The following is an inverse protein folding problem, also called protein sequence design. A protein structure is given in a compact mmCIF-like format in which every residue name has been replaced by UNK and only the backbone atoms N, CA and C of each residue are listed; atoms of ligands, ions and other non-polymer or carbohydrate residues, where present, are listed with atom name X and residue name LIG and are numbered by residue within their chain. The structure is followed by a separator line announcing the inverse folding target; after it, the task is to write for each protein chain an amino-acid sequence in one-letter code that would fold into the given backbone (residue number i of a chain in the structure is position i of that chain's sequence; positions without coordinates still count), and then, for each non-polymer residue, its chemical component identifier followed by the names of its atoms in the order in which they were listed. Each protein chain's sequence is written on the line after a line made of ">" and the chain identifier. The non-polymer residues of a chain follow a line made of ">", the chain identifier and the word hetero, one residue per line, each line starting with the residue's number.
data_IF_022144114633
#
_entry.id   IF_022144114633
#
_cell.length_a   1.000
_cell.length_b   1.000
_cell.length_c   1.000
_cell.angle_alpha   90.00
_cell.angle_beta   90.00
_cell.angle_gamma   90.00
#
_symmetry.space_group_name_H-M   'P 1'
#
loop_
_entity.id
_entity.type
_entity.pdbx_description
1 polymer ?
#
# COMPACT_ATOMS: atom_id res chain seq x y z
N UNK A 1 16.27 -4.05 -34.52
CA UNK A 1 16.69 -5.39 -34.00
C UNK A 1 16.84 -4.79 -32.63
N UNK A 2 15.27 -5.70 -32.36
CA UNK A 2 15.17 -5.25 -30.31
C UNK A 2 15.78 -6.35 -29.76
N UNK A 3 16.28 -5.75 -28.84
CA UNK A 3 16.89 -6.47 -27.65
C UNK A 3 16.16 -6.87 -26.75
N UNK A 4 15.52 -8.41 -26.45
CA UNK A 4 14.74 -8.78 -26.32
C UNK A 4 15.10 -8.86 -24.60
N UNK A 5 14.34 -8.38 -23.93
CA UNK A 5 14.05 -7.77 -22.32
C UNK A 5 13.81 -9.42 -21.15
N UNK A 6 14.46 -10.16 -22.11
CA UNK A 6 14.60 -11.73 -21.29
C UNK A 6 15.55 -12.04 -19.88
N UNK A 7 15.39 -11.13 -19.27
CA UNK A 7 16.43 -11.15 -18.00
C UNK A 7 16.13 -9.81 -16.83
N UNK A 8 15.63 -8.49 -17.41
CA UNK A 8 15.10 -7.44 -16.66
C UNK A 8 14.07 -7.13 -15.86
N UNK A 9 13.96 -7.23 -15.07
CA UNK A 9 12.67 -6.66 -14.26
C UNK A 9 12.00 -5.61 -14.07
N UNK A 10 10.85 -5.84 -14.57
CA UNK A 10 10.29 -3.71 -14.32
C UNK A 10 10.72 -3.15 -13.47
N UNK A 11 11.16 -3.83 -11.78
CA UNK A 11 11.50 -3.11 -10.84
C UNK A 11 12.97 -2.48 -10.96
N UNK A 12 13.34 -3.19 -12.04
CA UNK A 12 14.83 -2.83 -11.75
C UNK A 12 15.40 -1.19 -12.87
N UNK A 13 14.12 -0.45 -13.84
CA UNK A 13 13.68 0.27 -14.01
C UNK A 13 13.43 1.40 -13.59
N UNK A 14 14.30 2.28 -13.04
CA UNK A 14 14.14 3.49 -12.55
C UNK A 14 13.51 4.57 -13.14
N UNK A 15 12.56 4.27 -13.48
CA UNK A 15 12.40 5.56 -14.96
C UNK A 15 11.42 6.83 -14.24
N UNK A 16 10.67 6.58 -12.98
CA UNK A 16 10.32 7.82 -12.48
C UNK A 16 10.01 8.06 -10.52
N UNK A 17 9.63 8.13 -10.21
CA UNK A 17 9.63 8.71 -8.76
C UNK A 17 8.76 8.32 -8.06
N UNK A 18 8.81 8.24 -6.67
CA UNK A 18 7.70 7.13 -6.15
C UNK A 18 6.89 8.05 -5.44
N UNK A 19 6.81 9.07 -5.16
CA UNK A 19 5.45 10.10 -4.67
C UNK A 19 4.60 10.30 -6.06
N UNK A 20 3.42 10.21 -5.56
CA UNK A 20 2.30 9.98 -5.94
C UNK A 20 1.56 8.78 -7.05
N UNK A 21 2.75 7.89 -6.71
CA UNK A 21 2.64 6.80 -7.73
C UNK A 21 0.93 5.51 -6.30
N UNK A 22 1.00 6.24 -5.52
CA UNK A 22 0.40 4.89 -4.37
C UNK A 22 -1.38 4.91 -5.18
N UNK A 23 -1.84 3.65 -5.61
CA UNK A 23 -2.85 3.10 -5.96
C UNK A 23 -3.83 3.73 -4.87
N UNK A 24 -5.30 4.45 -5.57
CA UNK A 24 -6.12 5.23 -4.66
C UNK A 24 -7.07 3.96 -4.29
N UNK A 25 -7.72 4.04 -2.82
CA UNK A 25 -8.10 3.01 -1.57
C UNK A 25 -8.43 3.66 -0.86
N UNK A 26 -9.59 3.42 0.38
CA UNK A 26 -9.87 3.98 1.63
C UNK A 26 -9.76 2.70 2.68
N UNK A 27 -11.22 1.96 1.49
CA UNK A 27 -11.26 0.60 2.52
C UNK A 27 -11.08 -0.52 2.34
N UNK A 28 -10.40 -1.30 2.95
CA UNK A 28 -9.86 -2.25 2.54
C UNK A 28 -10.39 -4.03 3.33
N UNK A 29 -10.29 -4.88 2.99
CA UNK A 29 -10.72 -6.19 3.66
C UNK A 29 -9.22 -7.14 3.14
N UNK A 30 -8.69 -7.18 4.18
CA UNK A 30 -7.50 -8.55 3.97
C UNK A 30 -8.41 -9.51 4.76
N UNK A 31 -7.76 -10.76 3.90
CA UNK A 31 -8.35 -11.85 3.98
C UNK A 31 -7.21 -13.01 3.89
N UNK A 32 -7.29 -13.62 4.66
CA UNK A 32 -6.25 -14.88 5.08
C UNK A 32 -6.60 -15.82 3.97
N UNK A 33 -5.83 -16.18 2.97
CA UNK A 33 -6.10 -17.26 2.10
C UNK A 33 -4.46 -18.04 1.94
N UNK A 34 -4.44 -19.29 2.91
CA UNK A 34 -3.25 -19.82 2.66
C UNK A 34 -2.89 -20.51 1.11
N UNK A 35 -4.35 -20.99 0.31
CA UNK A 35 -3.55 -21.53 -0.88
C UNK A 35 -3.27 -21.10 -1.98
N UNK A 36 -3.16 -20.99 -3.10
CA UNK A 36 -2.36 -20.75 -4.81
C UNK A 36 -3.29 -19.39 -4.68
N UNK A 37 -2.66 -18.50 -5.37
CA UNK A 37 -3.25 -17.28 -5.92
C UNK A 37 -3.33 -17.60 -7.53
N UNK A 38 -4.22 -16.94 -8.15
CA UNK A 38 -4.11 -16.83 -10.00
C UNK A 38 -3.95 -15.40 -10.14
N UNK A 39 -3.60 -15.35 -11.59
CA UNK A 39 -3.23 -13.86 -11.58
C UNK A 39 -4.04 -12.74 -11.33
N UNK A 40 -5.29 -12.55 -11.32
CA UNK A 40 -5.85 -11.89 -10.43
C UNK A 40 -6.80 -12.53 -9.61
N UNK A 41 -6.59 -12.46 -8.19
CA UNK A 41 -7.19 -13.04 -6.92
C UNK A 41 -9.15 -13.24 -7.03
N UNK A 42 -9.61 -12.36 -8.10
CA UNK A 42 -10.69 -12.58 -8.16
C UNK A 42 -11.13 -12.70 -9.57
N UNK A 43 -10.03 -13.23 -10.44
CA UNK A 43 -10.41 -13.76 -11.84
C UNK A 43 -11.24 -15.20 -11.87
N UNK A 44 -11.48 -15.79 -10.67
CA UNK A 44 -12.66 -16.68 -10.25
C UNK A 44 -12.09 -18.30 -10.51
N UNK A 45 -10.09 -18.25 -10.80
CA UNK A 45 -9.34 -19.01 -10.15
C UNK A 45 -8.84 -19.54 -8.91
N UNK A 46 -8.57 -18.51 -8.36
CA UNK A 46 -8.54 -18.54 -6.87
C UNK A 46 -9.52 -18.72 -6.00
N UNK A 47 -10.38 -18.35 -5.87
CA UNK A 47 -11.89 -18.39 -5.14
C UNK A 47 -13.29 -19.21 -5.96
N UNK A 48 -13.20 -19.63 -6.97
CA UNK A 48 -14.04 -19.93 -8.05
C UNK A 48 -14.57 -18.96 -8.72
N UNK A 49 -15.33 -18.89 -9.55
CA UNK A 49 -16.23 -17.93 -10.82
C UNK A 49 -16.72 -17.70 -10.00
N UNK A 50 -18.20 -17.90 -9.19
CA UNK A 50 -19.55 -17.71 -8.68
C UNK A 50 -19.44 -16.77 -7.70
N UNK A 51 -18.10 -17.30 -6.48
CA UNK A 51 -17.90 -16.32 -5.23
C UNK A 51 -16.94 -15.19 -5.69
N UNK A 52 -16.45 -15.11 -6.68
CA UNK A 52 -15.44 -14.23 -7.41
C UNK A 52 -16.26 -13.01 -7.63
N UNK A 53 -17.15 -13.31 -8.52
CA UNK A 53 -18.05 -12.22 -9.32
C UNK A 53 -18.60 -12.05 -7.64
N UNK A 54 -19.64 -12.73 -7.05
CA UNK A 54 -20.52 -12.15 -5.61
C UNK A 54 -19.29 -11.00 -4.89
N UNK A 55 -18.44 -11.96 -4.74
CA UNK A 55 -17.23 -10.85 -3.88
C UNK A 55 -16.75 -9.37 -4.57
N UNK A 56 -16.64 -9.82 -5.70
CA UNK A 56 -16.21 -8.12 -6.37
C UNK A 56 -18.07 -7.20 -6.31
N UNK A 57 -18.87 -8.02 -6.39
CA UNK A 57 -19.98 -7.17 -6.35
C UNK A 57 -20.15 -6.17 -5.36
N UNK A 58 -20.03 -7.17 -4.08
CA UNK A 58 -19.92 -6.61 -2.86
C UNK A 58 -19.11 -5.54 -2.69
N UNK A 59 -17.76 -5.45 -2.73
CA UNK A 59 -16.91 -4.87 -2.58
C UNK A 59 -17.22 -3.53 -3.04
N UNK A 60 -17.79 -3.33 -4.46
CA UNK A 60 -18.03 -2.47 -5.16
C UNK A 60 -18.67 -1.61 -4.67
N UNK A 61 -20.36 -1.63 -4.10
CA UNK A 61 -20.64 -1.45 -3.39
C UNK A 61 -20.27 -0.56 -2.40
N UNK A 62 -19.13 -0.35 -1.99
CA UNK A 62 -18.51 0.02 -0.49
C UNK A 62 -17.28 0.81 -1.30
N UNK A 63 -17.09 0.69 -2.90
CA UNK A 63 -15.56 1.05 -2.67
C UNK A 63 -14.30 0.75 -1.76
N UNK A 64 -14.63 -0.60 -1.70
CA UNK A 64 -13.54 -1.40 -0.63
C UNK A 64 -12.81 -2.39 -1.81
N UNK A 65 -11.33 -2.53 -1.13
CA UNK A 65 -10.39 -3.22 -1.90
C UNK A 65 -9.91 -4.62 -0.78
N UNK A 66 -10.32 -5.60 -1.90
CA UNK A 66 -9.88 -6.87 -1.38
C UNK A 66 -8.65 -7.35 -1.39
N UNK A 67 -7.61 -7.87 -0.43
CA UNK A 67 -5.93 -8.49 -0.59
C UNK A 67 -6.43 -9.68 0.13
N UNK A 68 -5.65 -10.47 -0.65
CA UNK A 68 -5.48 -11.99 -0.01
C UNK A 68 -3.97 -11.72 0.82
N UNK A 69 -4.11 -12.32 1.92
CA UNK A 69 -2.94 -12.03 2.56
C UNK A 69 -2.34 -13.50 3.27
N UNK A 70 -1.36 -13.91 3.09
CA UNK A 70 -1.38 -15.14 3.91
C UNK A 70 0.14 -15.56 4.64
N UNK A 71 0.11 -16.02 5.99
CA UNK A 71 1.54 -16.29 6.68
C UNK A 71 2.97 -16.70 6.06
N UNK A 72 3.94 -16.08 6.21
CA UNK A 72 5.51 -15.52 5.53
C UNK A 72 5.68 -17.43 5.36
N UNK A 73 5.82 -18.22 6.49
CA UNK A 73 6.19 -19.87 7.00
C UNK A 73 5.14 -20.82 6.20
N UNK A 74 5.54 -21.48 5.72
CA UNK A 74 4.27 -22.72 5.44
C UNK A 74 3.84 -23.33 6.63
N UNK A 75 4.25 -23.31 7.52
CA UNK A 75 3.83 -23.90 9.14
C UNK A 75 2.61 -23.32 9.26
N UNK A 76 2.81 -22.14 9.66
CA UNK A 76 1.58 -20.80 10.05
C UNK A 76 0.45 -20.81 8.90
N UNK A 77 0.93 -21.18 7.21
CA UNK A 77 -0.38 -21.71 6.73
C UNK A 77 -1.52 -22.59 6.90
N UNK A 78 -1.30 -23.47 7.90
CA UNK A 78 -2.02 -24.83 8.44
C UNK A 78 -2.56 -23.84 9.61
N UNK A 79 -4.33 -23.56 8.85
CA UNK A 79 -5.20 -23.08 9.78
C UNK A 79 -6.51 -23.75 9.64
N UNK A 80 -6.74 -23.60 10.80
CA UNK A 80 -8.32 -24.21 10.95
C UNK A 80 -9.35 -22.83 10.51
N UNK A 81 -9.04 -21.83 11.04
CA UNK A 81 -9.92 -20.36 10.43
C UNK A 81 -8.83 -19.46 9.74
N UNK A 82 -9.38 -18.41 9.03
CA UNK A 82 -8.81 -17.38 8.49
C UNK A 82 -8.88 -16.09 9.19
N UNK A 83 -7.74 -15.05 9.37
CA UNK A 83 -8.44 -14.15 9.31
C UNK A 83 -8.81 -12.92 8.33
N UNK A 84 -9.61 -12.16 9.32
CA UNK A 84 -10.45 -11.24 8.29
C UNK A 84 -10.11 -10.05 8.70
N UNK A 85 -9.55 -9.42 8.44
CA UNK A 85 -9.47 -7.84 8.83
C UNK A 85 -9.96 -6.80 7.79
N UNK A 86 -10.83 -5.93 8.50
CA UNK A 86 -11.46 -4.88 7.71
C UNK A 86 -10.66 -2.97 8.39
N UNK A 87 -9.99 -2.61 7.04
CA UNK A 87 -9.27 -1.21 7.10
C UNK A 87 -9.92 -0.01 6.67
N UNK A 88 -10.37 0.80 7.70
CA UNK A 88 -10.55 2.26 7.27
C UNK A 88 -9.25 3.28 7.40
N UNK A 89 -8.61 3.66 6.29
CA UNK A 89 -7.65 3.67 6.10
C UNK A 89 -7.72 5.58 6.63
N UNK A 90 -8.65 6.16 6.22
CA UNK A 90 -8.97 7.54 6.56
C UNK A 90 -8.85 7.85 8.16
N UNK A 91 -9.35 6.78 8.99
CA UNK A 91 -9.58 6.95 10.35
C UNK A 91 -8.35 6.55 10.84
N UNK A 92 -7.10 5.47 10.33
CA UNK A 92 -6.46 4.71 10.99
C UNK A 92 -7.09 3.78 11.49
N UNK A 93 -7.79 2.58 11.21
CA UNK A 93 -8.57 1.80 11.94
C UNK A 93 -8.41 0.36 11.44
N UNK A 94 -7.99 -0.72 11.82
CA UNK A 94 -8.63 -1.97 11.95
C UNK A 94 -9.12 -2.92 12.80
N UNK A 95 -9.93 -3.52 12.08
CA UNK A 95 -10.84 -4.49 12.90
C UNK A 95 -10.24 -5.88 12.10
N UNK A 96 -10.53 -6.49 13.01
CA UNK A 96 -10.26 -8.11 12.87
C UNK A 96 -11.39 -9.14 13.56
N UNK A 97 -11.30 -9.85 12.91
CA UNK A 97 -11.89 -11.11 12.94
C UNK A 97 -11.93 -12.43 12.63
N UNK A 98 -12.26 -13.60 13.35
CA UNK A 98 -11.69 -15.10 12.76
C UNK A 98 -13.05 -15.67 12.30
N UNK A 99 -13.24 -16.18 10.64
CA UNK A 99 -14.06 -16.73 9.80
C UNK A 99 -13.59 -18.24 9.41
N UNK A 100 -14.74 -18.61 9.09
CA UNK A 100 -14.91 -20.57 8.30
C UNK A 100 -13.92 -20.23 6.89
N UNK A 101 -14.39 -19.14 6.10
CA UNK A 101 -14.10 -19.36 4.58
C UNK A 101 -14.02 -17.86 3.71
N UNK A 102 -14.09 -17.85 3.12
CA UNK A 102 -14.19 -16.05 2.35
C UNK A 102 -15.42 -15.93 2.02
N UNK A 103 -16.27 -17.23 2.06
CA UNK A 103 -18.53 -16.09 2.15
C UNK A 103 -18.21 -15.51 2.92
N UNK A 104 -17.62 -15.05 4.18
CA UNK A 104 -18.21 -14.41 5.43
C UNK A 104 -17.65 -12.74 5.18
N UNK A 105 -16.99 -13.08 3.67
CA UNK A 105 -17.13 -11.20 3.10
C UNK A 105 -18.11 -10.59 2.35
N UNK A 106 -19.08 -11.48 2.19
CA UNK A 106 -20.09 -11.42 1.88
C UNK A 106 -21.15 -10.52 3.00
N UNK A 107 -20.83 -11.19 4.10
CA UNK A 107 -21.59 -10.81 5.15
C UNK A 107 -21.43 -9.46 5.99
N UNK A 108 -19.96 -8.69 5.31
CA UNK A 108 -19.67 -7.49 5.87
C UNK A 108 -20.28 -5.90 5.49
N UNK A 109 -20.36 -5.10 6.69
CA UNK A 109 -20.66 -3.84 6.56
C UNK A 109 -19.68 -3.15 6.32
N UNK A 110 -19.38 -2.64 5.51
CA UNK A 110 -17.82 -2.18 4.92
C UNK A 110 -18.28 -0.41 4.94
N UNK A 111 -19.73 0.08 4.83
CA UNK A 111 -19.55 1.54 5.33
C UNK A 111 -19.47 2.46 6.03
N UNK A 112 -18.73 1.73 7.68
CA UNK A 112 -17.88 2.75 8.35
C UNK A 112 -17.72 1.17 9.75
N UNK A 113 -16.73 1.84 11.11
CA UNK A 113 -16.21 1.13 11.74
C UNK A 113 -17.49 0.71 12.49
N UNK A 114 -16.65 -0.73 13.16
CA UNK A 114 -17.80 -1.08 14.37
C UNK A 114 -18.98 -1.81 14.19
N UNK A 115 -19.33 -2.14 12.58
CA UNK A 115 -20.52 -2.74 12.15
C UNK A 115 -19.85 -4.29 11.88
N UNK A 116 -19.05 -4.79 12.07
CA UNK A 116 -19.22 -6.22 11.91
C UNK A 116 -18.59 -7.03 13.10
N UNK A 117 -18.91 -6.96 14.39
CA UNK A 117 -18.84 -7.39 15.25
C UNK A 117 -17.40 -7.77 16.09
N UNK A 118 -16.60 -7.16 15.29
CA UNK A 118 -14.75 -7.27 14.61
C UNK A 118 -13.79 -7.07 16.27
N UNK A 119 -13.27 -7.04 16.70
CA UNK A 119 -11.91 -6.34 17.45
C UNK A 119 -11.15 -5.57 16.95
N UNK A 120 -11.17 -4.72 17.74
CA UNK A 120 -10.21 -3.71 17.59
C UNK A 120 -9.04 -4.21 17.12
N UNK A 121 -8.11 -4.33 16.17
CA UNK A 121 -6.29 -4.17 16.25
C UNK A 121 -5.64 -3.12 16.59
N UNK A 122 -4.98 -2.68 17.10
CA UNK A 122 -3.74 -1.89 17.07
C UNK A 122 -2.79 -2.02 16.96
N UNK A 123 -2.09 -3.07 16.56
CA UNK A 123 -0.75 -3.41 15.85
C UNK A 123 -1.17 -3.17 14.51
N UNK A 124 -0.12 -2.44 13.75
CA UNK A 124 -0.32 -2.22 12.13
C UNK A 124 0.03 -3.73 11.14
N UNK A 125 -0.16 -3.33 10.59
CA UNK A 125 -0.25 -4.77 9.36
C UNK A 125 1.04 -4.05 8.30
N UNK A 126 1.72 -4.67 7.81
CA UNK A 126 2.85 -4.69 6.69
C UNK A 126 2.67 -5.71 5.81
N UNK A 127 2.47 -5.40 4.71
CA UNK A 127 1.64 -6.07 3.66
C UNK A 127 2.45 -5.89 2.49
N UNK A 128 4.06 -7.41 2.49
CA UNK A 128 4.44 -7.14 1.50
C UNK A 128 4.16 -8.13 0.34
N UNK A 129 4.24 -7.20 -1.15
CA UNK A 129 3.66 -8.21 -2.16
C UNK A 129 4.36 -9.29 -2.70
N UNK A 130 3.78 -10.32 -2.75
CA UNK A 130 4.88 -11.55 -3.24
C UNK A 130 4.02 -12.17 -4.57
N UNK A 131 3.33 -12.08 -4.97
CA UNK A 131 2.53 -12.54 -6.07
C UNK A 131 2.90 -12.51 -6.95
N UNK A 132 3.55 -13.79 -7.52
CA UNK A 132 4.42 -13.80 -8.27
C UNK A 132 3.72 -14.14 -9.86
N UNK A 133 2.44 -14.95 -10.11
CA UNK A 133 1.90 -14.63 -11.13
C UNK A 133 1.26 -13.87 -11.86
N UNK A 134 1.07 -12.49 -11.22
CA UNK A 134 0.90 -11.23 -11.30
C UNK A 134 2.10 -10.54 -11.99
N UNK A 135 3.30 -10.30 -11.21
CA UNK A 135 4.43 -9.99 -12.03
C UNK A 135 5.51 -10.66 -11.01
N UNK A 136 6.85 -11.16 -12.05
CA UNK A 136 7.60 -12.17 -11.50
C UNK A 136 8.38 -11.26 -10.52
N UNK A 137 8.40 -9.81 -10.62
CA UNK A 137 9.84 -8.63 -9.50
C UNK A 137 8.70 -9.23 -8.29
N UNK A 138 7.68 -9.18 -8.04
CA UNK A 138 6.95 -9.28 -6.63
C UNK A 138 6.84 -10.52 -6.02
N UNK A 139 7.51 -11.77 -6.62
CA UNK A 139 7.56 -13.15 -6.23
C UNK A 139 9.66 -13.13 -5.83
N UNK A 140 10.13 -12.57 -6.70
CA UNK A 140 11.74 -12.42 -6.46
C UNK A 140 12.05 -11.63 -5.27
N UNK A 141 11.94 -10.55 -5.36
CA UNK A 141 12.02 -9.31 -4.45
C UNK A 141 11.33 -9.30 -3.24
N UNK A 142 10.36 -9.82 -3.31
CA UNK A 142 8.92 -9.51 -1.70
C UNK A 142 9.52 -10.69 -1.21
N UNK A 143 9.48 -12.56 -1.44
CA UNK A 143 9.51 -12.78 -0.60
C UNK A 143 10.87 -12.94 0.23
N UNK A 144 12.18 -13.37 -0.10
CA UNK A 144 13.29 -12.64 0.32
C UNK A 144 13.15 -11.97 1.20
N UNK A 145 12.69 -10.58 1.69
CA UNK A 145 12.31 -9.90 2.26
C UNK A 145 11.37 -10.15 3.45
N UNK A 146 10.68 -10.69 2.88
CA UNK A 146 9.29 -11.41 3.55
C UNK A 146 9.97 -12.65 4.88
N UNK A 147 11.02 -13.49 4.77
CA UNK A 147 11.56 -14.01 4.99
C UNK A 147 12.25 -14.14 6.07
N UNK A 148 13.17 -12.65 5.82
CA UNK A 148 14.51 -12.23 6.46
C UNK A 148 13.59 -11.48 7.75
N UNK A 149 12.05 -10.53 7.26
CA UNK A 149 11.30 -9.86 8.38
C UNK A 149 10.70 -10.71 9.31
N UNK A 150 10.16 -12.06 8.95
CA UNK A 150 10.22 -13.07 9.44
C UNK A 150 10.72 -13.59 11.39
N UNK A 151 12.15 -13.41 10.90
CA UNK A 151 13.73 -13.72 11.51
C UNK A 151 13.21 -12.55 12.63
N UNK A 152 13.09 -11.18 12.22
CA UNK A 152 13.07 -9.96 12.84
C UNK A 152 11.59 -10.17 13.81
N UNK A 153 11.01 -10.01 13.13
CA UNK A 153 9.17 -10.16 13.52
C UNK A 153 8.58 -11.32 13.53
N UNK A 154 8.47 -12.35 14.37
CA UNK A 154 8.37 -13.74 14.11
C UNK A 154 6.86 -14.31 14.69
N UNK A 155 6.25 -14.84 13.83
CA UNK A 155 4.49 -14.64 14.30
C UNK A 155 4.45 -15.41 15.99
N UNK A 156 3.97 -14.77 16.61
CA UNK A 156 3.30 -15.50 17.76
C UNK A 156 1.96 -14.51 18.24
N UNK A 157 1.23 -14.84 19.12
CA UNK A 157 0.50 -14.03 19.76
C UNK A 157 0.32 -13.09 19.94
N UNK A 158 -0.33 -11.59 19.14
CA UNK A 158 0.14 -10.83 19.59
C UNK A 158 1.15 -9.89 18.36
N UNK A 159 1.79 -10.78 17.63
CA UNK A 159 3.24 -10.13 16.88
C UNK A 159 2.50 -11.21 15.54
N UNK A 160 1.88 -10.28 14.80
CA UNK A 160 0.95 -10.89 13.69
C UNK A 160 1.35 -9.83 12.37
N UNK A 161 2.38 -9.43 12.20
CA UNK A 161 2.85 -7.58 11.72
C UNK A 161 3.29 -7.81 10.40
N UNK A 162 3.90 -8.89 9.91
CA UNK A 162 4.30 -9.03 8.17
C UNK A 162 3.36 -10.52 7.56
N UNK A 163 2.97 -9.27 6.47
CA UNK A 163 2.31 -10.16 5.76
C UNK A 163 2.45 -10.63 4.31
N UNK A 164 2.98 -11.56 4.04
CA UNK A 164 2.56 -11.93 2.56
C UNK A 164 1.16 -11.48 1.89
N UNK A 165 1.01 -10.84 0.89
CA UNK A 165 0.10 -10.33 0.29
C UNK A 165 0.07 -10.62 -1.12
N UNK A 166 -1.25 -10.27 -1.56
CA UNK A 166 -1.75 -10.32 -3.28
C UNK A 166 -1.22 -9.00 -4.13
N UNK A 167 -1.87 -8.91 -5.37
CA UNK A 167 -1.12 -7.74 -5.64
C UNK A 167 -1.64 -6.30 -5.48
N UNK A 168 -0.73 -5.53 -4.49
CA UNK A 168 -0.77 -4.04 -4.30
C UNK A 168 -0.80 -3.25 -4.92
N UNK A 169 -0.16 -3.34 -6.34
CA UNK A 169 -0.07 -2.58 -7.20
C UNK A 169 1.34 -2.09 -7.43
N UNK A 170 1.93 -1.40 -8.80
CA UNK A 170 3.42 -0.85 -8.30
C UNK A 170 4.53 -1.59 -7.84
N UNK A 171 4.31 -2.78 -8.86
CA UNK A 171 5.33 -4.59 -9.15
C UNK A 171 6.64 -3.40 -9.52
N UNK A 172 6.82 -2.29 -10.76
CA UNK A 172 7.79 -2.24 -11.77
C UNK A 172 8.14 -1.34 -10.01
N UNK A 173 7.90 -1.06 -8.58
CA UNK A 173 8.56 -0.50 -7.69
C UNK A 173 9.26 -1.83 -6.65
N UNK A 174 8.94 -3.03 -7.33
CA UNK A 174 9.43 -3.86 -6.48
C UNK A 174 10.66 -4.14 -5.56
N UNK A 175 10.80 -4.50 -4.23
CA UNK A 175 9.75 -5.16 -3.21
C UNK A 175 8.84 -3.84 -2.63
N UNK A 176 7.24 -4.12 -3.25
CA UNK A 176 6.28 -2.95 -2.83
C UNK A 176 5.35 -3.55 -1.61
N UNK A 177 5.08 -2.63 -0.75
CA UNK A 177 4.73 -2.77 0.60
C UNK A 177 3.55 -1.74 0.51
N UNK A 178 2.59 -2.14 1.60
CA UNK A 178 1.46 -1.42 2.20
C UNK A 178 1.09 -1.42 3.48
N UNK A 179 1.47 -0.23 4.39
CA UNK A 179 1.61 -0.39 5.64
C UNK A 179 -0.13 -0.09 6.41
N UNK A 180 -0.83 -0.76 6.63
CA UNK A 180 -1.90 -0.25 7.52
C UNK A 180 -1.83 -0.50 8.97
N UNK A 181 -2.66 0.45 9.66
CA UNK A 181 -3.97 0.63 9.19
C UNK A 181 -4.17 2.13 8.11
N UNK A 182 -3.13 2.73 8.03
CA UNK A 182 -3.30 4.05 7.43
C UNK A 182 -3.18 4.36 5.96
N UNK A 183 -3.06 2.86 5.43
CA UNK A 183 -3.18 3.10 3.82
C UNK A 183 -1.73 3.80 2.96
N UNK A 184 -0.82 3.87 3.74
CA UNK A 184 0.59 4.37 2.97
C UNK A 184 1.24 3.14 2.17
N UNK A 185 1.23 2.71 1.01
CA UNK A 185 2.27 2.76 -0.30
C UNK A 185 3.65 2.98 -0.42
N UNK A 186 4.12 1.70 -0.30
CA UNK A 186 5.90 2.23 -0.62
C UNK A 186 6.59 1.07 -1.52
N UNK A 187 7.48 1.50 -1.95
CA UNK A 187 8.43 1.28 -3.39
C UNK A 187 10.00 0.85 -2.58
N UNK A 188 10.38 0.16 -3.83
CA UNK A 188 12.06 0.29 -3.66
C UNK A 188 12.82 -0.23 -2.16
N UNK A 189 12.13 -0.94 -1.70
CA UNK A 189 11.90 -1.30 0.09
C UNK A 189 13.01 -2.81 -0.03
N UNK A 190 14.15 -2.37 1.05
CA UNK A 190 15.02 -3.49 1.51
C UNK A 190 14.53 -3.78 3.15
N UNK A 191 15.02 -4.48 3.46
CA UNK A 191 15.23 -4.96 4.98
C UNK A 191 15.57 -3.83 5.97
N UNK A 192 16.45 -3.61 5.89
CA UNK A 192 16.51 -2.25 6.41
C UNK A 192 16.01 -1.05 6.57
N UNK A 193 15.08 -0.85 5.71
CA UNK A 193 14.15 0.61 5.35
C UNK A 193 13.33 0.18 6.25
N UNK A 194 12.70 -1.30 5.60
CA UNK A 194 11.60 -2.26 6.30
C UNK A 194 11.47 -2.32 7.30
N UNK A 195 12.21 -2.82 8.37
CA UNK A 195 12.32 -2.35 10.03
C UNK A 195 12.98 -1.75 9.75
N UNK A 196 13.27 -0.28 9.77
CA UNK A 196 12.78 1.08 10.20
C UNK A 196 11.63 1.62 10.07
N UNK A 197 11.35 1.30 8.96
CA UNK A 197 9.74 1.38 8.71
C UNK A 197 8.57 0.88 9.79
N UNK A 198 9.16 -0.43 10.33
CA UNK A 198 8.30 -0.80 11.15
C UNK A 198 8.14 -0.33 12.69
N UNK A 199 9.31 -0.30 13.09
CA UNK A 199 9.58 0.38 14.12
C UNK A 199 9.06 1.70 14.57
N UNK A 200 8.97 2.72 13.30
CA UNK A 200 8.17 3.92 13.34
C UNK A 200 6.62 3.92 13.59
N UNK A 201 6.32 2.44 12.48
CA UNK A 201 4.94 2.67 12.75
C UNK A 201 4.35 1.72 13.84
N UNK A 202 4.84 0.92 14.86
CA UNK A 202 4.35 0.70 15.91
C UNK A 202 4.83 1.86 17.21
N UNK A 203 4.94 3.00 16.79
CA UNK A 203 5.28 4.07 17.31
C UNK A 203 4.03 5.22 17.02
N UNK A 204 3.24 5.15 15.54
CA UNK A 204 2.38 5.73 15.11
C UNK A 204 3.45 6.89 14.33
N UNK A 205 4.58 6.72 13.92
CA UNK A 205 5.35 7.77 13.19
C UNK A 205 5.43 7.87 11.53
N UNK A 206 5.34 8.49 10.84
CA UNK A 206 5.99 8.82 9.41
C UNK A 206 7.09 8.38 9.12
N UNK A 207 7.16 7.01 8.17
CA UNK A 207 8.34 6.90 7.46
C UNK A 207 8.42 7.58 6.09
N UNK A 208 9.38 8.04 5.28
CA UNK A 208 9.65 8.72 4.17
C UNK A 208 9.83 8.12 3.66
N UNK A 209 11.06 7.59 3.55
CA UNK A 209 11.85 6.79 2.53
C UNK A 209 11.26 5.81 1.95
N UNK A 210 10.97 5.34 0.78
CA UNK A 210 10.53 4.45 -0.04
C UNK A 210 8.77 4.91 -0.44
N UNK A 211 8.50 6.02 0.66
CA UNK A 211 7.08 6.28 0.10
C UNK A 211 6.23 6.67 -0.77
N UNK A 212 5.12 6.35 -1.21
CA UNK A 212 4.64 6.50 -2.46
C UNK A 212 3.09 7.45 -2.53
N UNK A 213 3.09 7.36 -1.28
CA UNK A 213 1.83 8.32 -0.62
C UNK A 213 0.88 7.64 -0.34
N UNK A 214 -0.37 8.25 0.62
CA UNK A 214 -1.43 7.78 0.92
C UNK A 214 -2.30 7.29 0.07
N UNK A 215 -3.31 6.04 0.53
CA UNK A 215 -4.11 5.65 -1.12
C UNK A 215 -5.34 6.47 -1.11
N UNK A 216 -5.50 7.59 0.54
CA UNK A 216 -6.81 8.35 0.14
C UNK A 216 -6.44 9.33 -0.29
N UNK A 217 -5.38 9.60 -1.12
CA UNK A 217 -5.36 11.10 -2.02
C UNK A 217 -5.14 10.98 -3.47
N UNK A 218 -5.13 11.92 -3.89
CA UNK A 218 -5.08 12.24 -5.39
C UNK A 218 -3.24 11.93 -5.62
N UNK A 219 -2.74 11.81 -7.09
CA UNK A 219 -1.41 11.58 -7.17
C UNK A 219 -0.68 12.92 -6.66
N UNK A 220 -1.18 14.10 -7.13
CA UNK A 220 -0.40 15.18 -6.42
C UNK A 220 -0.31 15.67 -5.20
N UNK A 221 -1.76 15.31 -4.90
CA UNK A 221 -2.04 15.51 -2.84
C UNK A 221 -1.12 14.47 -2.21
N UNK A 222 -0.58 13.20 -2.71
CA UNK A 222 0.24 12.08 -2.66
C UNK A 222 2.05 12.77 -2.46
N UNK A 223 2.24 13.08 -3.42
CA UNK A 223 3.26 13.76 -3.96
C UNK A 223 3.82 14.90 -2.79
N UNK A 224 2.67 16.17 -2.66
CA UNK A 224 2.84 17.04 -1.88
C UNK A 224 3.02 16.75 -0.03
N UNK A 225 2.28 15.60 0.14
CA UNK A 225 2.31 15.28 1.47
C UNK A 225 3.49 14.44 1.84
N UNK A 226 3.73 13.63 0.95
CA UNK A 226 5.38 13.15 1.26
C UNK A 226 6.58 14.24 1.08
N UNK A 227 6.84 15.13 0.30
CA UNK A 227 7.36 16.25 -0.17
C UNK A 227 7.36 17.07 0.87
N UNK A 228 6.03 17.15 1.85
CA UNK A 228 6.51 18.02 3.26
C UNK A 228 6.89 17.68 4.32
N UNK A 229 6.28 16.09 4.24
CA UNK A 229 6.93 15.59 5.60
C UNK A 229 8.83 15.29 5.46
N UNK A 230 9.32 14.93 4.48
CA UNK A 230 10.64 15.03 3.68
C UNK A 230 11.20 16.11 4.13
N UNK A 231 10.35 17.35 4.06
CA UNK A 231 10.77 18.84 4.69
C UNK A 231 11.30 18.99 6.00
N UNK A 232 10.35 18.51 6.78
CA UNK A 232 10.16 18.48 8.26
C UNK A 232 11.23 17.99 8.62
N UNK A 233 11.35 16.54 7.99
CA UNK A 233 11.81 15.40 8.20
C UNK A 233 13.82 15.35 8.39
N UNK A 234 14.13 16.37 7.36
CA UNK A 234 15.35 17.10 7.05
C UNK A 234 15.34 18.22 7.87
N UNK A 235 14.49 18.74 8.67
CA UNK A 235 14.53 19.97 9.90
C UNK A 235 14.70 19.38 10.66
N UNK A 236 14.65 17.96 11.36
CA UNK A 236 14.59 17.14 12.48
C UNK A 236 13.54 17.11 13.46
N UNK A 237 12.13 17.16 12.45
CA UNK A 237 11.04 17.25 13.46
C UNK A 237 10.13 16.00 12.70
N UNK A 238 10.28 14.82 13.76
CA UNK A 238 9.17 13.77 13.29
C UNK A 238 7.70 14.27 13.29
N UNK A 239 7.17 13.73 12.63
CA UNK A 239 5.66 13.78 12.38
C UNK A 239 4.79 12.45 13.20
N UNK A 240 3.70 12.30 13.12
CA UNK A 240 2.92 10.80 12.97
C UNK A 240 2.10 10.77 11.64
N UNK A 241 1.60 9.55 11.55
CA UNK A 241 1.11 9.22 10.15
C UNK A 241 -0.22 9.52 10.39
N UNK A 242 -0.86 10.34 9.00
CA UNK A 242 -2.20 11.02 9.09
C UNK A 242 -2.15 12.62 10.30
N UNK A 243 -1.04 13.21 10.28
CA UNK A 243 -0.97 14.03 10.75
C UNK A 243 -0.65 14.84 9.71
N UNK A 244 -1.04 15.24 8.51
CA UNK A 244 -0.64 16.33 7.37
C UNK A 244 -1.94 15.91 6.90
N UNK A 245 -2.41 16.57 7.02
CA UNK A 245 -3.53 16.89 6.35
C UNK A 245 -4.10 17.91 4.94
N UNK A 246 -4.74 17.19 3.86
CA UNK A 246 -5.46 17.71 2.81
C UNK A 246 -6.26 18.66 3.13
N UNK A 247 -6.31 20.06 2.98
CA UNK A 247 -7.60 20.74 3.26
C UNK A 247 -8.08 21.90 1.89
N UNK A 248 -7.07 21.50 0.74
CA UNK A 248 -7.13 22.07 -0.54
C UNK A 248 -6.48 21.54 -1.32
N UNK A 249 -7.09 21.17 -2.97
CA UNK A 249 -6.45 20.66 -4.04
C UNK A 249 -7.28 21.09 -5.12
N UNK A 250 -6.31 22.11 -6.23
CA UNK A 250 -6.72 22.68 -7.58
C UNK A 250 -5.54 22.01 -8.89
N UNK A 251 -5.70 21.45 -9.62
CA UNK A 251 -5.70 20.80 -10.78
C UNK A 251 -5.50 22.03 -11.75
N UNK A 252 -4.97 22.39 -12.83
CA UNK A 252 -5.07 22.96 -13.79
C UNK A 252 -4.21 22.29 -14.73
N UNK A 253 -4.58 21.04 -16.21
CA UNK A 253 -3.86 21.10 -16.73
C UNK A 253 -2.78 19.97 -15.99
N UNK A 254 -1.24 20.66 -16.29
CA UNK A 254 -0.13 19.98 -15.87
C UNK A 254 0.50 20.86 -14.52
N UNK A 255 -0.15 21.99 -13.92
CA UNK A 255 -0.35 22.21 -12.58
C UNK A 255 -1.04 21.66 -11.61
N UNK A 256 -0.46 21.66 -10.18
CA UNK A 256 -1.42 21.75 -9.17
C UNK A 256 -0.59 22.45 -7.91
N UNK A 257 -2.03 22.95 -7.29
CA UNK A 257 -1.54 23.48 -5.92
C UNK A 257 -2.49 22.39 -4.98
N UNK A 258 -1.62 22.21 -3.66
CA UNK A 258 -2.12 21.54 -2.93
C UNK A 258 -1.57 22.21 -1.39
N UNK A 259 -2.92 22.09 -0.35
CA UNK A 259 -2.96 22.58 1.11
C UNK A 259 -3.19 21.88 1.66
N UNK A 260 -1.64 21.73 2.82
CA UNK A 260 -2.21 20.96 3.80
C UNK A 260 -1.75 21.42 5.65
N UNK A 261 -2.52 20.61 5.99
CA UNK A 261 -2.31 21.29 7.69
C UNK A 261 -1.85 20.46 8.50
N UNK A 262 -1.00 20.45 8.71
CA UNK A 262 -0.06 20.13 10.25
C UNK A 262 -1.43 20.15 11.46
N UNK A 263 -2.14 18.84 11.65
CA UNK A 263 -3.43 18.91 12.13
C UNK A 263 -3.19 18.98 14.00
N UNK A 264 -1.29 18.80 14.22
CA UNK A 264 -0.80 18.86 15.68
C UNK A 264 -0.31 20.70 16.33
N UNK A 265 0.08 21.06 14.85
CA UNK A 265 0.58 22.49 15.13
C UNK A 265 -0.21 23.87 14.48
N UNK A 266 -1.23 23.06 13.67
CA UNK A 266 -1.62 24.61 12.97
C UNK A 266 -1.28 25.07 11.44
N UNK A 267 -0.14 24.59 11.83
CA UNK A 267 0.81 25.07 10.78
C UNK A 267 0.44 24.17 9.30
N UNK A 268 0.60 25.46 7.83
CA UNK A 268 0.33 25.54 6.88
C UNK A 268 0.75 25.14 6.17
N UNK A 269 1.44 24.55 4.64
CA UNK A 269 1.38 24.39 3.77
C UNK A 269 1.12 24.36 2.55
N UNK A 270 1.40 25.62 1.74
CA UNK A 270 0.93 25.09 0.03
C UNK A 270 1.78 24.86 -0.71
N UNK A 271 2.03 23.70 -1.43
CA UNK A 271 2.91 22.45 -2.60
C UNK A 271 2.35 23.39 -3.78
N UNK A 272 3.12 23.98 -4.58
CA UNK A 272 2.96 23.54 -6.23
C UNK A 272 3.52 22.74 -6.50
N UNK A 273 3.44 21.97 -7.82
CA UNK A 273 3.77 20.79 -8.43
C UNK A 273 3.65 21.05 -9.55
N UNK A 274 4.58 20.53 -10.54
CA UNK A 274 4.04 20.31 -12.30
C UNK A 274 4.17 18.92 -12.77
N UNK A 275 3.22 18.48 -13.19
CA UNK A 275 3.03 17.27 -14.19
C UNK A 275 4.40 17.27 -15.21
N UNK A 276 5.42 16.00 -15.76
CA UNK A 276 6.49 15.89 -16.51
C UNK A 276 6.46 14.54 -16.92
N UNK A 277 6.33 14.75 -17.86
CA UNK A 277 6.65 13.57 -18.51
C UNK A 277 8.05 12.19 -18.01
N UNK A 278 7.84 11.36 -17.94
CA UNK A 278 8.89 10.62 -17.88
C UNK A 278 8.81 9.19 -18.92
N UNK A 279 9.87 8.92 -19.16
CA UNK A 279 10.01 7.61 -20.39
C UNK A 279 11.17 6.25 -20.04
N UNK A 280 10.99 5.43 -20.48
CA UNK A 280 11.35 4.19 -20.31
C UNK A 280 10.72 3.54 -19.12
N UNK A 281 9.50 3.84 -18.69
CA UNK A 281 8.53 3.34 -17.97
C UNK A 281 8.24 1.65 -18.38
N UNK A 282 8.53 0.95 -17.82
CA UNK A 282 8.04 -0.68 -17.65
C UNK A 282 6.74 -1.00 -16.68
N UNK A 283 5.79 -0.96 -17.42
CA UNK A 283 4.94 -1.26 -16.26
C UNK A 283 4.33 -2.55 -15.75
N UNK A 284 4.88 -3.60 -16.57
CA UNK A 284 4.97 -5.16 -16.07
C UNK A 284 6.66 -5.86 -16.69
N UNK A 285 6.83 -6.45 -16.29
CA UNK A 285 8.02 -7.76 -16.66
C UNK A 285 7.70 -8.10 -17.51
N UNK A 286 8.51 -8.13 -18.89
CA UNK A 286 7.80 -8.47 -20.50
C UNK A 286 7.65 -7.54 -21.32
N UNK A 287 6.90 -6.21 -20.32
CA UNK A 287 6.11 -5.51 -21.41
C UNK A 287 7.61 -4.36 -21.93
N UNK A 288 7.12 -3.60 -23.19
CA UNK A 288 7.92 -2.46 -23.84
C UNK A 288 8.14 -1.26 -22.66
N UNK A 289 9.22 -0.62 -23.35
CA UNK A 289 9.16 0.73 -22.29
C UNK A 289 8.02 1.59 -22.51
N UNK A 290 7.41 2.44 -22.02
CA UNK A 290 6.55 3.73 -22.61
C UNK A 290 6.94 4.68 -21.71
N UNK A 291 6.02 5.43 -22.19
CA UNK A 291 6.21 7.10 -21.71
C UNK A 291 5.02 7.04 -20.62
N UNK A 292 5.38 8.07 -19.61
CA UNK A 292 3.92 8.54 -18.55
C UNK A 292 4.35 9.37 -18.61
N UNK A 293 3.87 10.05 -16.77
CA UNK A 293 3.81 11.34 -16.39
C UNK A 293 3.94 11.01 -14.72
N UNK A 294 4.78 12.29 -14.34
CA UNK A 294 4.56 12.02 -12.78
C UNK A 294 4.53 13.66 -12.64
N UNK A 295 4.22 13.61 -10.99
CA UNK A 295 3.87 14.81 -10.39
C UNK A 295 5.11 15.41 -9.61
N UNK A 296 6.14 16.31 -9.89
CA UNK A 296 7.16 16.64 -9.28
C UNK A 296 6.63 18.24 -8.40
N UNK A 297 7.31 18.08 -7.18
CA UNK A 297 7.07 19.60 -6.15
C UNK A 297 7.67 20.65 -6.78
N UNK A 298 7.32 21.68 -7.43
CA UNK A 298 8.39 22.98 -8.00
C UNK A 298 8.90 23.83 -6.36
N UNK A 299 7.96 24.40 -5.76
CA UNK A 299 7.63 24.66 -4.07
C UNK A 299 6.92 24.23 -3.16
N UNK A 300 7.55 24.75 -2.10
CA UNK A 300 6.56 24.58 -0.44
C UNK A 300 7.02 25.59 0.16
N UNK A 301 5.80 26.68 0.27
CA UNK A 301 5.53 27.40 1.00
C UNK A 301 5.12 27.03 2.32
N UNK A 302 5.54 27.84 3.63
CA UNK A 302 4.94 27.52 4.89
C UNK A 302 4.06 28.69 5.30
N UNK A 303 2.63 28.77 5.64
CA UNK A 303 1.83 29.62 5.89
C UNK A 303 2.63 30.17 7.61
N UNK A 304 2.28 31.10 8.15
CA UNK A 304 2.33 31.30 9.64
C UNK A 304 1.10 31.05 10.26
#
# INVERSE_FOLDING_TARGET
>A
MSASTDGTFCSDVEAEPLPGTAKQGDVYVLFEWPGPWSHDVLDGATLGPELSARIKAHLKKFGATLQLIRHPTREGRRIDNHHLYIVHTRIGLTEVKHVAGPEAILDLDLSGPGLNHAMARLSPLVLVCTHGKRDRCCAVKGRPLVSELESLYPFNRGSDVVWESSHLKGHRFAATLMLMPWGYSFGRMNLEATDAMIKDAMRGMYFVPGNRGRGIFSAPAQAAEVAVAAQLAGRGTRISYAQLQVVDETVDGQRASVSLVDAHTGATFDVTLRQSAVSGVISSCGEEPKDGVSWGVEEISTGA
#
